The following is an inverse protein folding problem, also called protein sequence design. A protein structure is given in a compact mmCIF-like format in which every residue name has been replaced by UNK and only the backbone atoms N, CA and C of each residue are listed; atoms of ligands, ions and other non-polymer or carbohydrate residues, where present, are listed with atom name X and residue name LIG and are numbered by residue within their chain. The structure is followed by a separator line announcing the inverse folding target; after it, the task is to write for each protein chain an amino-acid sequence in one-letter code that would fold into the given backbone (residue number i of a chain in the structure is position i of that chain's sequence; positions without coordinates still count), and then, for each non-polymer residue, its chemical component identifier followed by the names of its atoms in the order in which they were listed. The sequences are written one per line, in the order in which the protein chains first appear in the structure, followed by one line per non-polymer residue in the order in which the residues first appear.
data_IF_377180059928
#
_entry.id   IF_377180059928
#
_cell.length_a   1.000
_cell.length_b   1.000
_cell.length_c   1.000
_cell.angle_alpha   90.00
_cell.angle_beta   90.00
_cell.angle_gamma   90.00
#
_symmetry.space_group_name_H-M   'P 1'
#
loop_
_entity.id
_entity.type
_entity.pdbx_description
1 polymer ?
#
# COMPACT_ATOMS: atom_id res chain seq x y z
N UNK A 1 8.94 -48.65 -29.75
CA UNK A 1 8.97 -47.60 -29.85
C UNK A 1 8.23 -47.35 -29.01
N UNK A 2 9.43 -47.15 -27.72
CA UNK A 2 8.59 -46.23 -26.17
C UNK A 2 8.73 -45.34 -26.60
N UNK A 3 7.03 -44.69 -25.92
CA UNK A 3 6.57 -43.14 -26.40
C UNK A 3 7.16 -42.75 -24.86
N UNK A 4 7.85 -41.46 -24.94
CA UNK A 4 8.53 -40.89 -23.78
C UNK A 4 7.33 -39.64 -23.74
N UNK A 5 6.57 -39.37 -22.66
CA UNK A 5 5.78 -38.51 -22.20
C UNK A 5 6.66 -37.28 -21.72
N UNK A 6 6.34 -36.07 -22.40
CA UNK A 6 7.33 -35.00 -21.84
C UNK A 6 6.05 -34.57 -20.20
N UNK A 7 6.72 -34.62 -19.19
CA UNK A 7 6.79 -34.10 -18.27
C UNK A 7 6.75 -32.46 -18.25
N UNK A 8 5.43 -32.04 -18.66
CA UNK A 8 5.51 -30.68 -18.63
C UNK A 8 5.78 -30.29 -16.96
N UNK A 9 6.76 -29.62 -16.64
CA UNK A 9 7.41 -29.07 -15.35
C UNK A 9 6.40 -27.89 -15.45
N UNK A 10 5.53 -27.45 -15.25
CA UNK A 10 5.04 -26.07 -14.26
C UNK A 10 5.48 -25.45 -13.21
N UNK A 11 6.53 -24.81 -13.84
CA UNK A 11 7.26 -23.66 -12.84
C UNK A 11 6.10 -23.17 -12.60
N UNK A 12 5.91 -23.13 -11.58
CA UNK A 12 5.06 -21.95 -10.56
C UNK A 12 6.18 -20.60 -10.73
N UNK A 13 5.91 -19.98 -11.52
CA UNK A 13 6.99 -18.94 -11.46
C UNK A 13 5.96 -17.86 -10.36
N UNK A 14 6.30 -18.18 -9.18
CA UNK A 14 6.10 -17.01 -8.55
C UNK A 14 6.35 -16.14 -8.50
N UNK A 15 5.28 -15.24 -8.79
CA UNK A 15 6.02 -13.70 -9.01
C UNK A 15 6.88 -12.95 -8.35
N UNK A 16 8.04 -13.12 -8.06
CA UNK A 16 8.95 -12.62 -7.29
C UNK A 16 8.93 -11.19 -7.02
N UNK A 17 7.86 -11.06 -5.72
CA UNK A 17 7.93 -9.74 -4.94
C UNK A 17 8.98 -9.19 -5.07
N UNK A 18 9.12 -7.85 -5.45
CA UNK A 18 10.78 -7.17 -5.26
C UNK A 18 11.29 -7.48 -4.07
N UNK A 19 12.72 -7.78 -3.60
CA UNK A 19 12.78 -7.78 -2.47
C UNK A 19 12.59 -6.44 -1.39
N UNK A 20 12.23 -6.85 -0.10
CA UNK A 20 12.38 -5.72 0.31
C UNK A 20 13.36 -5.52 1.22
N UNK A 21 13.64 -4.23 1.63
CA UNK A 21 14.70 -3.95 2.62
C UNK A 21 14.60 -4.95 3.83
N UNK A 22 15.83 -4.81 4.35
CA UNK A 22 16.02 -5.67 5.84
C UNK A 22 15.53 -5.00 6.71
N UNK A 23 15.22 -3.71 6.78
CA UNK A 23 14.34 -2.83 8.19
C UNK A 23 12.68 -3.04 7.43
N UNK A 24 12.80 -2.88 7.03
CA UNK A 24 10.84 -3.30 5.85
C UNK A 24 10.93 -4.44 6.30
N UNK A 25 11.43 -5.51 6.02
CA UNK A 25 11.28 -7.11 6.02
C UNK A 25 11.06 -7.12 7.58
N UNK A 26 11.79 -7.07 8.89
CA UNK A 26 12.04 -6.72 10.29
C UNK A 26 10.24 -6.19 10.57
N UNK A 27 10.09 -5.07 10.29
CA UNK A 27 8.45 -4.18 10.39
C UNK A 27 7.47 -4.99 9.85
N UNK A 28 7.42 -5.52 8.96
CA UNK A 28 6.01 -6.64 8.39
C UNK A 28 6.67 -7.93 9.48
N UNK A 29 7.76 -8.67 9.83
CA UNK A 29 7.43 -9.32 10.49
C UNK A 29 6.96 -9.17 11.98
N UNK A 30 7.72 -8.41 12.87
CA UNK A 30 6.83 -7.84 13.78
C UNK A 30 5.58 -7.42 14.11
N UNK A 31 4.58 -6.90 13.04
CA UNK A 31 3.78 -6.35 12.85
C UNK A 31 2.76 -7.81 12.76
N UNK A 32 3.05 -8.66 11.37
CA UNK A 32 2.71 -10.00 11.54
C UNK A 32 1.90 -10.71 12.82
N UNK A 33 3.12 -10.60 13.43
CA UNK A 33 3.27 -11.07 14.89
C UNK A 33 2.48 -10.44 15.88
N UNK A 34 1.71 -9.18 15.68
CA UNK A 34 1.01 -8.46 16.40
C UNK A 34 -0.36 -9.13 16.34
N UNK A 35 -0.48 -8.83 14.62
CA UNK A 35 -1.77 -9.37 14.09
C UNK A 35 -2.37 -10.76 14.81
N UNK A 36 -1.33 -11.96 14.94
CA UNK A 36 -1.82 -12.85 15.57
C UNK A 36 -2.17 -12.95 17.06
N UNK A 37 -1.13 -12.22 17.78
CA UNK A 37 -1.72 -11.79 19.16
C UNK A 37 -2.65 -11.29 19.45
N UNK A 38 -3.10 -10.05 18.51
CA UNK A 38 -4.46 -9.32 18.67
C UNK A 38 -5.35 -10.52 18.47
N UNK A 39 -5.31 -11.34 17.44
CA UNK A 39 -6.79 -12.72 17.73
C UNK A 39 -6.62 -13.01 18.65
N UNK A 40 -5.54 -13.91 19.32
CA UNK A 40 -5.62 -14.65 20.46
C UNK A 40 -5.87 -13.92 21.56
N UNK A 41 -5.57 -12.84 21.93
CA UNK A 41 -5.38 -12.21 23.19
C UNK A 41 -6.75 -11.45 22.86
N UNK A 42 -7.77 -11.20 22.27
CA UNK A 42 -8.55 -10.17 21.91
C UNK A 42 -8.37 -9.12 21.90
N UNK A 43 -6.76 -8.29 21.82
CA UNK A 43 -6.59 -7.00 21.99
C UNK A 43 -7.70 -6.11 21.25
N UNK A 44 -7.42 -4.86 22.06
CA UNK A 44 -7.32 -3.51 21.31
C UNK A 44 -7.15 -3.04 19.83
N UNK A 45 -7.84 -2.53 18.68
CA UNK A 45 -7.80 -3.16 17.44
C UNK A 45 -7.88 -4.04 16.66
N UNK A 46 -8.28 -5.33 16.90
CA UNK A 46 -8.19 -6.79 16.34
C UNK A 46 -9.61 -6.93 16.01
N UNK A 47 -10.19 -5.42 16.27
CA UNK A 47 -12.04 -5.10 15.00
C UNK A 47 -11.34 -4.54 13.86
N UNK A 48 -10.03 -4.01 13.40
CA UNK A 48 -9.72 -3.11 12.50
C UNK A 48 -9.04 -4.44 11.28
N UNK A 49 -8.72 -5.46 12.02
CA UNK A 49 -8.30 -6.71 10.89
C UNK A 49 -8.69 -6.58 9.39
N UNK A 50 -9.92 -6.76 9.98
CA UNK A 50 -11.31 -7.17 8.26
C UNK A 50 -11.70 -6.00 8.17
N UNK A 51 -11.33 -4.74 8.15
CA UNK A 51 -11.40 -3.54 7.27
C UNK A 51 -10.56 -3.07 6.42
N UNK A 52 -11.51 -3.32 5.20
CA UNK A 52 -10.44 -3.10 3.94
C UNK A 52 -9.89 -1.72 4.08
N UNK A 53 -10.42 -0.84 4.45
CA UNK A 53 -9.88 0.61 4.27
C UNK A 53 -8.58 0.85 5.17
N UNK A 54 -8.16 -0.12 5.77
CA UNK A 54 -6.76 -0.23 6.88
C UNK A 54 -5.53 -1.47 6.23
N UNK A 55 -4.33 -0.85 6.57
CA UNK A 55 -3.08 -1.36 6.22
C UNK A 55 -3.31 -2.67 6.42
N UNK A 56 -3.94 -3.42 7.67
CA UNK A 56 -4.08 -4.99 7.95
C UNK A 56 -4.54 -5.73 6.96
N UNK A 57 -5.41 -4.91 6.60
CA UNK A 57 -6.29 -5.72 5.69
C UNK A 57 -5.37 -6.29 4.21
N UNK A 58 -4.87 -5.15 3.78
CA UNK A 58 -3.92 -4.47 2.94
C UNK A 58 -2.69 -5.74 3.18
N UNK A 59 -1.78 -5.81 4.13
CA UNK A 59 -0.89 -6.57 4.54
C UNK A 59 -1.47 -8.28 4.36
N UNK A 60 -2.58 -8.88 5.08
CA UNK A 60 -2.73 -9.92 5.16
C UNK A 60 -3.45 -10.62 3.68
N UNK A 61 -3.76 -9.95 2.34
CA UNK A 61 -4.50 -9.96 1.09
C UNK A 61 -3.51 -9.83 0.21
N UNK A 62 -2.61 -9.20 0.35
CA UNK A 62 -1.82 -8.27 -0.90
C UNK A 62 -1.20 -9.52 -1.55
N UNK A 63 -0.71 -10.44 -0.96
CA UNK A 63 -0.15 -11.93 -1.54
C UNK A 63 -0.46 -13.04 -2.14
N UNK A 64 -2.04 -13.04 -1.42
CA UNK A 64 -3.07 -13.71 -1.47
C UNK A 64 -3.35 -13.86 -3.29
N UNK A 65 -3.71 -15.59 -3.90
CA UNK A 65 -4.37 -15.36 -5.48
C UNK A 65 -5.61 -15.73 -5.16
N UNK A 66 -6.38 -15.32 -5.63
CA UNK A 66 -8.19 -16.42 -5.89
C UNK A 66 -8.50 -16.70 -4.87
N UNK A 67 -8.39 -15.46 -3.39
CA UNK A 67 -9.43 -15.51 -2.37
C UNK A 67 -10.17 -14.67 -2.13
N UNK A 68 -11.38 -14.87 -1.09
CA UNK A 68 -12.54 -13.62 -1.01
C UNK A 68 -11.57 -12.60 -0.43
N UNK A 69 -10.78 -12.78 -0.12
CA UNK A 69 -9.84 -11.63 0.74
C UNK A 69 -9.10 -10.66 -0.27
N UNK A 70 -8.22 -11.08 -1.10
CA UNK A 70 -7.80 -10.36 -2.07
C UNK A 70 -8.29 -10.06 -3.44
N UNK A 71 -9.70 -10.54 -4.02
CA UNK A 71 -10.26 -10.23 -4.81
C UNK A 71 -11.01 -9.16 -4.59
N UNK A 72 -11.33 -8.69 -3.05
CA UNK A 72 -12.01 -7.71 -2.33
C UNK A 72 -11.07 -6.59 -2.28
N UNK A 73 -9.90 -6.72 -1.74
CA UNK A 73 -9.17 -5.96 -1.88
C UNK A 73 -8.57 -5.22 -3.27
N UNK A 74 -8.27 -6.18 -4.51
CA UNK A 74 -8.32 -5.56 -5.64
C UNK A 74 -9.52 -4.97 -6.03
N UNK A 75 -10.52 -5.28 -5.75
CA UNK A 75 -11.55 -4.52 -6.46
C UNK A 75 -11.50 -3.02 -5.73
N UNK A 76 -11.31 -3.11 -4.28
CA UNK A 76 -11.19 -1.77 -3.39
C UNK A 76 -9.85 -0.86 -4.21
N UNK A 77 -8.57 -1.50 -4.20
CA UNK A 77 -7.68 -0.39 -5.34
C UNK A 77 -7.72 0.26 -6.11
N UNK A 78 -8.62 -1.00 -7.06
CA UNK A 78 -9.27 -0.26 -8.42
C UNK A 78 -9.81 1.00 -7.99
N UNK A 79 -11.24 0.64 -7.05
CA UNK A 79 -11.94 1.92 -7.40
C UNK A 79 -10.88 2.80 -6.62
N UNK A 80 -9.81 2.89 -5.77
CA UNK A 80 -9.59 4.09 -5.65
C UNK A 80 -8.78 4.64 -5.90
N UNK A 81 -8.02 3.78 -6.99
CA UNK A 81 -7.25 4.33 -8.17
C UNK A 81 -7.92 4.65 -9.13
N UNK A 82 -8.79 4.31 -9.73
CA UNK A 82 -9.99 5.23 -10.56
C UNK A 82 -10.18 6.17 -9.99
N UNK A 83 -10.53 6.48 -8.65
CA UNK A 83 -11.02 7.67 -8.01
C UNK A 83 -9.90 8.87 -7.68
N UNK A 84 -8.45 8.01 -7.98
CA UNK A 84 -7.19 9.43 -7.71
C UNK A 84 -6.92 10.21 -9.30
N UNK A 85 -7.36 8.85 -10.17
CA UNK A 85 -7.18 9.31 -11.83
C UNK A 85 -7.97 10.55 -12.18
N UNK A 86 -9.26 10.10 -11.94
CA UNK A 86 -10.50 10.83 -12.19
C UNK A 86 -10.25 12.55 -11.50
N UNK A 87 -10.15 12.53 -10.17
CA UNK A 87 -9.66 13.73 -9.49
C UNK A 87 -8.45 14.61 -9.75
N UNK A 88 -6.91 13.78 -10.06
CA UNK A 88 -6.39 14.66 -10.62
C UNK A 88 -6.45 15.07 -12.48
N UNK A 89 -7.14 14.21 -12.93
CA UNK A 89 -7.22 14.84 -14.26
C UNK A 89 -8.61 16.04 -14.33
N UNK A 90 -9.17 15.84 -13.12
CA UNK A 90 -10.31 17.11 -13.33
C UNK A 90 -9.60 18.55 -12.78
N UNK A 91 -8.85 18.03 -11.48
CA UNK A 91 -8.00 19.44 -11.06
C UNK A 91 -7.03 19.70 -12.41
N UNK A 92 -6.38 18.89 -13.11
CA UNK A 92 -5.57 19.46 -14.09
C UNK A 92 -6.19 20.37 -14.90
N UNK A 93 -7.76 20.33 -15.69
CA UNK A 93 -8.29 20.10 -16.35
C UNK A 93 -9.45 21.79 -15.99
N UNK A 94 -9.51 22.07 -14.97
CA UNK A 94 -9.80 22.93 -13.93
C UNK A 94 -9.03 23.94 -13.74
N UNK A 95 -7.56 23.65 -13.72
CA UNK A 95 -6.65 24.70 -12.94
C UNK A 95 -6.62 24.55 -11.17
N UNK A 96 -7.49 23.61 -10.74
CA UNK A 96 -7.78 23.80 -9.36
C UNK A 96 -6.12 23.71 -8.58
N UNK A 97 -5.59 23.67 -7.26
CA UNK A 97 -4.98 23.46 -6.41
C UNK A 97 -4.98 22.35 -6.32
N UNK A 98 -4.17 21.29 -5.94
CA UNK A 98 -4.18 20.09 -5.50
C UNK A 98 -3.40 19.19 -4.46
N UNK A 99 -3.44 18.54 -4.12
CA UNK A 99 -2.67 18.17 -2.35
C UNK A 99 -1.16 17.42 -3.20
N UNK A 100 -0.90 16.89 -4.45
CA UNK A 100 -0.15 16.41 -5.23
C UNK A 100 -0.02 16.80 -6.46
N UNK A 101 0.75 16.94 -7.38
CA UNK A 101 1.28 17.65 -8.36
C UNK A 101 1.98 16.68 -9.61
N UNK A 102 1.00 15.27 -9.77
CA UNK A 102 1.69 14.91 -11.15
C UNK A 102 1.67 15.36 -12.07
N UNK A 103 2.59 15.45 -13.05
CA UNK A 103 2.65 16.01 -14.17
C UNK A 103 1.98 15.78 -15.43
N UNK A 104 2.48 14.17 -15.87
CA UNK A 104 1.30 13.49 -16.43
C UNK A 104 0.87 12.18 -15.74
N UNK A 105 -0.38 12.56 -15.43
CA UNK A 105 -1.87 12.14 -15.02
C UNK A 105 -1.44 10.75 -15.34
N UNK A 106 -0.96 10.66 -16.49
CA UNK A 106 -1.50 8.86 -17.42
C UNK A 106 0.09 7.68 -16.69
N UNK A 107 0.64 8.32 -16.10
CA UNK A 107 1.29 7.31 -14.72
C UNK A 107 0.16 6.94 -13.67
N UNK A 108 -0.75 7.59 -13.74
CA UNK A 108 -2.02 7.28 -12.71
C UNK A 108 -3.36 6.48 -13.58
N UNK A 109 -3.23 5.98 -14.46
CA UNK A 109 -4.17 5.22 -15.38
C UNK A 109 -4.52 4.25 -15.29
N UNK A 110 -5.14 3.99 -14.21
CA UNK A 110 -5.57 2.42 -14.09
C UNK A 110 -5.17 1.42 -14.83
N UNK A 111 -5.50 1.62 -16.10
CA UNK A 111 -5.56 0.83 -17.27
C UNK A 111 -4.03 0.22 -18.06
N UNK A 112 -3.39 1.76 -17.52
CA UNK A 112 -2.07 1.64 -17.99
C UNK A 112 -0.90 0.65 -16.66
N UNK A 113 -1.52 0.95 -15.68
CA UNK A 113 -0.56 1.36 -14.06
C UNK A 113 -1.08 0.58 -13.25
N UNK A 114 -2.15 -0.92 -13.64
CA UNK A 114 -3.08 -1.70 -12.42
C UNK A 114 -2.27 -1.00 -11.10
N UNK A 115 -1.28 -1.69 -11.05
CA UNK A 115 -0.08 -2.19 -10.18
C UNK A 115 -0.08 -0.80 -9.31
N UNK A 116 0.01 0.41 -9.44
CA UNK A 116 0.30 1.83 -9.10
C UNK A 116 0.34 2.54 -7.75
N UNK A 117 -0.59 1.67 -7.11
CA UNK A 117 -1.18 1.92 -6.16
C UNK A 117 -0.96 1.04 -4.53
N UNK A 118 -0.65 -0.55 -5.27
CA UNK A 118 0.29 -1.25 -4.47
C UNK A 118 1.39 -0.72 -4.68
N UNK A 119 2.38 -0.59 -5.19
CA UNK A 119 3.81 0.20 -5.84
C UNK A 119 3.90 1.32 -4.81
N UNK A 120 3.10 2.20 -4.67
CA UNK A 120 3.04 3.41 -3.76
C UNK A 120 2.72 2.95 -2.26
N UNK A 121 2.06 2.41 -1.97
CA UNK A 121 1.89 1.78 -0.62
C UNK A 121 3.07 1.05 -0.03
N UNK A 122 3.67 0.05 -1.06
CA UNK A 122 5.05 -0.31 -0.49
C UNK A 122 6.04 0.35 -0.70
N UNK A 123 6.24 1.68 -1.41
CA UNK A 123 7.30 2.25 -1.55
C UNK A 123 7.00 3.11 0.25
N UNK A 124 6.04 3.67 0.18
CA UNK A 124 5.59 4.79 1.37
C UNK A 124 6.23 3.46 2.72
N UNK A 125 5.94 2.49 2.73
CA UNK A 125 5.81 1.20 4.00
C UNK A 125 7.88 1.34 3.99
N UNK A 126 8.47 1.12 2.91
CA UNK A 126 9.99 1.06 2.46
C UNK A 126 10.54 2.50 3.33
N UNK A 127 9.94 3.48 2.54
CA UNK A 127 10.48 4.71 3.08
C UNK A 127 10.22 4.85 4.61
N UNK A 128 9.29 4.61 5.09
CA UNK A 128 8.60 5.32 6.52
C UNK A 128 9.78 3.92 7.54
N UNK A 129 9.58 3.11 7.22
CA UNK A 129 10.60 1.65 7.83
C UNK A 129 11.81 2.52 8.11
N UNK A 130 12.84 3.31 6.91
CA UNK A 130 14.00 3.47 7.20
C UNK A 130 14.02 4.84 8.04
N UNK A 131 12.71 5.95 7.32
CA UNK A 131 13.13 7.16 7.75
C UNK A 131 12.27 7.60 9.46
N UNK A 132 11.10 7.08 9.48
CA UNK A 132 10.70 6.31 10.88
C UNK A 132 10.40 5.40 11.33
N UNK A 133 11.41 4.61 11.82
CA UNK A 133 11.20 3.05 12.03
C UNK A 133 10.61 3.13 13.92
N UNK A 134 10.40 3.97 13.83
CA UNK A 134 9.15 4.06 15.45
C UNK A 134 7.35 4.27 14.66
N UNK A 135 7.49 4.53 13.72
CA UNK A 135 6.25 5.00 13.33
C UNK A 135 4.43 3.94 13.68
N UNK A 136 5.23 2.90 13.38
CA UNK A 136 3.88 1.83 13.23
C UNK A 136 3.87 0.87 14.60
N UNK A 137 5.33 1.09 15.27
CA UNK A 137 5.80 0.75 16.84
C UNK A 137 5.13 1.09 17.32
N UNK A 138 5.17 2.22 17.94
CA UNK A 138 4.87 3.54 18.67
C UNK A 138 3.17 3.09 19.19
N UNK A 139 2.57 3.43 21.07
CA UNK A 139 1.65 3.25 21.06
C UNK A 139 1.02 1.81 20.59
N UNK A 140 2.11 0.28 21.23
CA UNK A 140 1.90 -0.74 20.93
C UNK A 140 1.40 -1.21 19.41
N UNK A 141 1.81 -0.71 18.74
CA UNK A 141 1.58 -0.82 17.33
C UNK A 141 -0.09 -0.30 16.74
N UNK A 142 -0.74 0.23 17.54
CA UNK A 142 -1.77 0.77 17.24
C UNK A 142 -1.73 1.47 15.88
N UNK A 143 -0.67 2.36 15.59
CA UNK A 143 -0.46 2.87 14.02
C UNK A 143 -0.54 1.79 13.36
N UNK A 144 -0.09 0.34 13.28
CA UNK A 144 -0.16 -0.74 12.13
C UNK A 144 -1.66 -1.33 12.03
N UNK A 145 -2.38 -0.89 12.93
CA UNK A 145 -3.45 -1.72 13.30
C UNK A 145 -4.74 -0.77 12.11
N UNK A 146 -4.40 1.11 12.60
CA UNK A 146 -5.57 1.86 12.33
C UNK A 146 -5.46 2.62 11.35
N UNK A 147 -4.32 2.83 10.85
CA UNK A 147 -4.11 3.42 9.79
C UNK A 147 -4.92 3.14 8.48
N UNK A 148 -5.37 4.36 7.86
CA UNK A 148 -5.89 3.88 6.20
C UNK A 148 -5.56 3.92 5.17
N UNK A 149 -5.36 2.98 3.68
CA UNK A 149 -4.47 2.69 3.10
C UNK A 149 -4.61 4.00 2.26
N UNK A 150 -5.64 4.71 2.26
CA UNK A 150 -5.98 6.09 1.66
C UNK A 150 -4.88 7.26 2.21
N UNK A 151 -5.15 6.82 3.59
CA UNK A 151 -3.68 7.92 3.87
C UNK A 151 -2.28 8.00 3.85
N UNK A 152 -2.22 6.35 3.44
CA UNK A 152 -0.32 6.05 2.88
C UNK A 152 -0.65 6.41 1.58
N UNK A 153 -1.30 6.27 0.76
CA UNK A 153 -1.42 6.65 -0.49
C UNK A 153 -1.58 7.94 -0.92
N UNK A 154 -2.27 8.76 -0.12
CA UNK A 154 -2.22 10.03 -0.22
C UNK A 154 -0.69 10.54 0.47
N UNK A 155 -0.24 10.25 1.27
CA UNK A 155 1.35 10.48 1.69
C UNK A 155 2.36 10.32 0.78
N UNK A 156 2.25 9.26 -0.32
CA UNK A 156 3.14 8.57 -1.02
C UNK A 156 3.13 9.74 -2.42
N UNK A 157 1.85 10.06 -2.47
CA UNK A 157 1.23 11.24 -3.81
C UNK A 157 1.77 12.24 -3.76
N UNK A 158 1.99 13.06 -2.43
CA UNK A 158 2.66 14.46 -2.06
C UNK A 158 3.85 13.97 -1.87
N UNK A 159 4.21 13.23 -1.41
CA UNK A 159 5.81 13.16 -1.56
C UNK A 159 6.68 12.71 -2.35
N UNK A 160 5.91 12.10 -3.18
CA UNK A 160 6.95 11.58 -4.93
C UNK A 160 6.32 12.85 -5.87
N UNK A 161 5.16 13.16 -5.85
CA UNK A 161 4.75 14.21 -7.10
C UNK A 161 4.11 15.73 -5.53
N UNK A 162 5.17 16.45 -5.61
CA UNK A 162 5.06 17.18 -4.75
C UNK A 162 4.86 18.79 -5.48
N UNK A 163 3.56 19.42 -5.59
CA UNK A 163 3.69 20.74 -5.77
C UNK A 163 4.53 21.42 -5.47
N UNK A 164 5.54 21.92 -4.40
CA UNK A 164 6.23 22.90 -3.59
C UNK A 164 7.12 21.32 -3.72
N UNK A 165 8.61 22.14 -3.69
CA UNK A 165 10.06 22.03 -3.09
C UNK A 165 10.49 23.01 -2.29
N UNK A 166 10.52 23.07 -1.26
CA UNK A 166 9.89 21.69 -0.15
C UNK A 166 8.93 22.11 0.42
N UNK A 167 7.84 20.41 0.50
CA UNK A 167 6.38 21.08 0.88
C UNK A 167 6.23 21.43 2.13
N UNK A 168 5.35 22.78 2.07
CA UNK A 168 4.94 23.48 3.40
C UNK A 168 4.47 22.22 4.49
N UNK A 169 4.89 23.18 5.55
CA UNK A 169 4.34 22.97 6.90
C UNK A 169 2.74 22.10 6.88
N UNK A 170 2.15 23.79 6.81
CA UNK A 170 0.83 23.82 6.64
C UNK A 170 0.48 22.80 6.07
N UNK A 171 0.84 21.88 4.88
CA UNK A 171 0.20 21.20 3.86
C UNK A 171 0.81 19.53 4.25
N UNK A 172 2.12 19.63 4.94
CA UNK A 172 2.40 18.51 5.71
C UNK A 172 1.24 17.46 6.73
N UNK A 173 1.11 16.36 6.32
CA UNK A 173 0.07 15.29 6.65
C UNK A 173 1.02 14.91 8.67
N UNK A 174 0.04 15.33 9.26
CA UNK A 174 0.47 15.07 10.61
C UNK A 174 0.81 13.86 11.10
N UNK A 175 1.73 13.81 11.52
CA UNK A 175 2.27 12.45 11.98
C UNK A 175 3.06 11.88 11.17
N UNK A 176 3.68 12.50 9.92
CA UNK A 176 4.40 11.79 8.90
C UNK A 176 5.88 12.63 8.73
N UNK A 177 6.65 11.97 8.48
CA UNK A 177 7.86 12.92 8.11
C UNK A 177 8.31 13.00 6.57
N UNK A 178 8.57 14.18 6.36
CA UNK A 178 8.64 14.74 4.75
C UNK A 178 10.82 14.91 4.63
#
# INVERSE_FOLDING_TARGET
MKTVLPLLLLTCASVQAQPRSPELTQLLSEIHEQYELAVINKRPYSQDLPDITKLPYFLQHIDETDTVGSIRLNAYLQGLHTAYFDNAYNQKRLGGGSWFCMRDTMALDPRRHPDFLEDMIWMVLEKTAKNDPQKFRRANYAGAFGVDISMIINYGLQTEYPCYSPIPKSLQFNGWKY
#
